data_IF_167701523495
#
_entry.id   IF_167701523495
#
_cell.length_a   1.000
_cell.length_b   1.000
_cell.length_c   1.000
_cell.angle_alpha   90.00
_cell.angle_beta   90.00
_cell.angle_gamma   90.00
#
_symmetry.space_group_name_H-M   'P 1'
#
loop_
_entity.id
_entity.type
_entity.pdbx_description
1 polymer ?
#
# COMPACT_ATOMS: atom_id res chain seq x y z
N UNK A 1 41.56 -4.64 -40.83
CA UNK A 1 42.72 -5.51 -41.75
C UNK A 1 42.56 -5.02 -43.13
N UNK A 2 43.61 -3.81 -43.06
CA UNK A 2 44.18 -2.94 -44.48
C UNK A 2 45.46 -2.76 -44.69
N UNK A 3 46.10 -3.87 -45.22
CA UNK A 3 47.35 -3.89 -45.54
C UNK A 3 47.67 -3.15 -47.16
N UNK A 4 48.12 -1.72 -46.93
CA UNK A 4 48.75 -0.76 -48.13
C UNK A 4 50.37 -1.40 -47.66
N UNK A 5 50.93 -2.25 -49.07
CA UNK A 5 51.11 -1.66 -50.51
C UNK A 5 52.13 -1.36 -50.74
N UNK A 6 53.18 -2.50 -50.56
CA UNK A 6 54.76 -1.69 -50.63
C UNK A 6 54.83 -1.51 -52.24
N UNK A 7 55.28 -0.10 -52.47
CA UNK A 7 55.30 0.39 -54.23
C UNK A 7 56.99 -0.18 -53.87
N UNK A 8 57.53 -1.46 -54.54
CA UNK A 8 58.94 -1.79 -54.96
C UNK A 8 58.93 -0.46 -56.29
N UNK A 9 59.80 0.24 -55.96
CA UNK A 9 60.47 0.84 -57.08
C UNK A 9 61.19 0.32 -57.90
N UNK A 10 61.10 -0.01 -59.05
CA UNK A 10 61.79 -0.94 -60.34
C UNK A 10 62.17 0.35 -60.70
N UNK A 11 63.97 -0.09 -60.26
CA UNK A 11 64.97 1.10 -61.08
C UNK A 11 65.57 0.29 -62.22
N UNK A 12 65.48 1.55 -63.35
CA UNK A 12 65.90 0.94 -64.87
C UNK A 12 67.00 0.10 -64.57
N UNK A 13 67.05 -1.25 -65.12
CA UNK A 13 68.24 -2.21 -65.80
C UNK A 13 69.19 -1.32 -66.30
N UNK A 14 70.12 -0.58 -65.92
CA UNK A 14 71.23 0.37 -66.54
C UNK A 14 71.54 -0.87 -67.83
N UNK A 15 70.91 -0.65 -68.74
CA UNK A 15 72.31 -1.85 -69.63
C UNK A 15 73.35 -2.05 -69.73
N UNK A 16 73.77 -3.52 -69.46
CA UNK A 16 75.35 -3.75 -69.41
C UNK A 16 75.67 -3.48 -71.12
N UNK A 17 76.71 -3.05 -71.15
CA UNK A 17 77.32 -3.05 -72.42
C UNK A 17 77.98 -3.95 -72.59
N UNK A 18 77.55 -4.59 -73.35
CA UNK A 18 78.70 -5.88 -73.96
C UNK A 18 79.84 -5.60 -74.66
N UNK A 19 81.13 -5.62 -73.98
CA UNK A 19 82.48 -5.68 -74.81
C UNK A 19 82.16 -6.41 -76.29
N UNK A 20 82.75 -5.74 -77.44
CA UNK A 20 82.70 -6.46 -78.70
C UNK A 20 83.77 -7.51 -78.32
N UNK A 21 83.60 -8.90 -78.55
CA UNK A 21 84.04 -9.80 -79.10
C UNK A 21 85.92 -10.15 -79.85
N UNK A 22 86.65 -9.24 -78.98
CA UNK A 22 88.06 -9.42 -79.39
C UNK A 22 88.94 -9.33 -77.86
N UNK A 23 88.13 -9.32 -76.70
CA UNK A 23 89.37 -9.18 -75.55
C UNK A 23 89.41 -10.32 -74.86
N UNK A 24 90.47 -11.82 -74.89
CA UNK A 24 90.52 -12.80 -74.31
C UNK A 24 91.13 -12.11 -72.99
N UNK A 25 90.17 -11.97 -72.10
CA UNK A 25 90.84 -11.55 -70.10
C UNK A 25 91.81 -12.11 -70.10
N UNK A 26 93.30 -11.20 -70.18
CA UNK A 26 94.25 -11.99 -70.03
C UNK A 26 94.38 -12.65 -68.70
N UNK A 27 95.12 -13.79 -68.47
CA UNK A 27 95.43 -14.76 -67.32
C UNK A 27 94.93 -13.74 -66.02
N UNK A 28 96.51 -12.81 -66.28
CA UNK A 28 96.38 -11.79 -65.47
C UNK A 28 95.48 -10.53 -64.83
N UNK A 29 94.41 -10.38 -65.81
CA UNK A 29 93.75 -9.89 -65.15
C UNK A 29 92.08 -10.32 -64.53
N UNK A 30 92.57 -11.93 -64.78
CA UNK A 30 91.47 -12.87 -64.62
C UNK A 30 92.21 -12.85 -63.11
N UNK A 31 93.12 -13.10 -63.14
CA UNK A 31 93.89 -13.41 -61.48
C UNK A 31 94.45 -11.88 -60.59
N UNK A 32 94.15 -10.58 -61.16
CA UNK A 32 94.25 -9.72 -60.70
C UNK A 32 92.60 -9.09 -59.85
N UNK A 33 91.73 -9.91 -60.60
CA UNK A 33 89.79 -9.71 -60.07
C UNK A 33 89.95 -10.44 -58.86
N UNK A 34 90.66 -12.08 -59.35
CA UNK A 34 90.40 -12.82 -58.43
C UNK A 34 91.05 -12.36 -56.77
N UNK A 35 92.63 -11.95 -57.21
CA UNK A 35 93.25 -11.43 -56.15
C UNK A 35 92.78 -9.83 -55.09
N UNK A 36 91.99 -9.11 -55.96
CA UNK A 36 90.72 -8.19 -55.46
C UNK A 36 89.95 -8.48 -54.70
N UNK A 37 89.16 -10.37 -55.04
CA UNK A 37 88.12 -10.51 -54.86
C UNK A 37 88.55 -11.56 -53.50
N UNK A 38 89.64 -11.84 -53.59
CA UNK A 38 90.51 -12.73 -52.08
C UNK A 38 90.88 -11.33 -51.64
N UNK A 39 91.80 -10.57 -51.41
CA UNK A 39 91.76 -9.36 -50.57
C UNK A 39 90.41 -8.89 -50.08
N UNK A 40 89.66 -8.70 -51.20
CA UNK A 40 88.18 -7.78 -50.35
C UNK A 40 87.02 -9.07 -49.47
N UNK A 41 87.45 -10.29 -49.13
CA UNK A 41 87.29 -11.36 -48.70
C UNK A 41 87.93 -11.46 -47.43
N UNK A 42 89.21 -11.03 -47.62
CA UNK A 42 89.72 -11.71 -46.85
C UNK A 42 90.21 -9.77 -45.86
N UNK A 43 89.71 -9.23 -46.39
CA UNK A 43 90.40 -8.14 -45.68
C UNK A 43 89.19 -7.90 -44.46
N UNK A 44 89.76 -8.45 -43.28
CA UNK A 44 89.83 -8.43 -41.93
C UNK A 44 88.98 -7.29 -41.11
N UNK A 45 89.08 -6.05 -41.71
CA UNK A 45 88.07 -4.87 -41.16
C UNK A 45 87.12 -4.96 -42.06
N UNK A 46 86.17 -6.16 -42.95
CA UNK A 46 85.08 -5.62 -43.57
C UNK A 46 85.02 -6.79 -42.72
N UNK A 47 85.45 -8.17 -42.17
CA UNK A 47 84.99 -9.33 -41.56
C UNK A 47 84.32 -8.58 -40.02
N UNK A 48 85.55 -7.99 -39.22
CA UNK A 48 85.17 -7.57 -38.02
C UNK A 48 83.97 -6.57 -38.17
N UNK A 49 83.72 -5.39 -39.02
CA UNK A 49 82.96 -4.73 -39.21
C UNK A 49 81.06 -5.54 -38.85
N UNK A 50 81.26 -6.79 -40.06
CA UNK A 50 80.23 -7.36 -40.00
C UNK A 50 79.94 -8.12 -38.68
N UNK A 51 80.92 -8.89 -38.07
CA UNK A 51 80.55 -8.97 -36.95
C UNK A 51 80.30 -8.54 -35.50
N UNK A 52 80.71 -6.85 -35.46
CA UNK A 52 80.05 -6.35 -35.05
C UNK A 52 78.39 -5.77 -35.06
N UNK A 53 78.06 -5.63 -36.62
CA UNK A 53 76.96 -5.14 -37.04
C UNK A 53 76.02 -6.14 -36.68
N UNK A 54 76.36 -7.94 -36.82
CA UNK A 54 75.62 -9.26 -36.34
C UNK A 54 75.56 -8.81 -34.88
N UNK A 55 76.37 -8.70 -33.85
CA UNK A 55 76.83 -8.80 -32.53
C UNK A 55 75.56 -7.15 -32.30
N UNK A 56 75.36 -6.56 -32.84
CA UNK A 56 74.57 -5.18 -32.23
C UNK A 56 73.16 -5.84 -32.53
N UNK A 57 72.97 -6.33 -33.89
CA UNK A 57 72.11 -6.93 -34.00
C UNK A 57 71.37 -7.67 -32.89
N UNK A 58 71.97 -9.02 -33.02
CA UNK A 58 71.96 -9.96 -31.45
C UNK A 58 71.45 -9.03 -30.23
N UNK A 59 72.14 -8.10 -29.99
CA UNK A 59 71.73 -7.26 -28.85
C UNK A 59 70.65 -6.63 -28.71
N UNK A 60 70.47 -6.07 -29.95
CA UNK A 60 68.86 -5.49 -30.40
C UNK A 60 67.70 -6.65 -30.47
N UNK A 61 68.20 -7.80 -30.58
CA UNK A 61 66.83 -9.15 -30.38
C UNK A 61 66.66 -9.08 -29.45
N UNK A 62 67.47 -9.13 -28.29
CA UNK A 62 67.82 -9.30 -26.94
C UNK A 62 67.08 -8.09 -26.24
N UNK A 63 67.24 -7.15 -26.35
CA UNK A 63 66.53 -6.08 -26.37
C UNK A 63 65.09 -6.09 -26.16
N UNK A 64 64.64 -6.46 -27.61
CA UNK A 64 63.40 -6.18 -28.00
C UNK A 64 62.38 -7.36 -27.42
N UNK A 65 63.18 -8.41 -27.06
CA UNK A 65 62.49 -9.44 -26.60
C UNK A 65 61.99 -9.62 -24.81
N UNK A 66 63.16 -8.63 -24.57
CA UNK A 66 63.21 -7.99 -22.84
C UNK A 66 61.81 -6.99 -23.05
N UNK A 67 61.71 -6.31 -24.14
CA UNK A 67 60.49 -5.14 -24.04
C UNK A 67 58.84 -5.79 -24.31
N UNK A 68 59.47 -6.48 -25.39
CA UNK A 68 58.27 -7.65 -25.79
C UNK A 68 57.90 -8.29 -24.20
N UNK A 69 58.45 -8.98 -23.79
CA UNK A 69 57.93 -9.55 -22.32
C UNK A 69 57.43 -8.25 -21.19
N UNK A 70 58.15 -7.41 -21.33
CA UNK A 70 57.37 -6.25 -20.33
C UNK A 70 56.04 -5.78 -20.81
N UNK A 71 55.81 -6.01 -21.94
CA UNK A 71 55.12 -5.33 -22.71
C UNK A 71 53.59 -6.49 -22.17
N UNK A 72 53.84 -7.69 -22.42
CA UNK A 72 53.13 -8.76 -22.48
C UNK A 72 52.96 -9.20 -20.92
N UNK A 73 53.37 -8.59 -19.69
CA UNK A 73 53.63 -9.18 -18.71
C UNK A 73 52.44 -7.73 -17.92
N UNK A 74 52.61 -6.43 -18.35
CA UNK A 74 51.46 -5.31 -18.12
C UNK A 74 50.60 -5.62 -19.02
N UNK A 75 50.43 -5.90 -20.04
CA UNK A 75 49.03 -6.52 -21.14
C UNK A 75 48.46 -8.10 -20.16
N UNK A 76 49.04 -8.33 -19.20
CA UNK A 76 48.41 -9.47 -18.63
C UNK A 76 47.90 -9.20 -17.52
N UNK A 77 48.68 -8.26 -16.65
CA UNK A 77 48.43 -7.13 -15.50
C UNK A 77 46.85 -6.96 -15.45
N UNK A 78 47.06 -5.82 -16.94
CA UNK A 78 45.88 -5.13 -17.36
C UNK A 78 44.56 -5.77 -17.24
N UNK A 79 44.48 -6.60 -18.11
CA UNK A 79 43.59 -7.98 -18.40
C UNK A 79 42.80 -8.14 -17.02
N UNK A 80 43.89 -8.86 -16.23
CA UNK A 80 43.51 -9.45 -14.66
C UNK A 80 42.50 -8.34 -13.82
N UNK A 81 42.95 -7.07 -13.98
CA UNK A 81 42.63 -5.93 -12.97
C UNK A 81 40.89 -5.54 -13.61
N UNK A 82 41.05 -5.58 -15.10
CA UNK A 82 39.73 -5.37 -16.16
C UNK A 82 38.68 -6.62 -15.91
N UNK A 83 38.96 -7.68 -15.89
CA UNK A 83 38.60 -8.95 -16.04
C UNK A 83 37.52 -9.32 -14.26
N UNK A 84 38.74 -8.61 -13.27
CA UNK A 84 37.87 -8.72 -11.66
C UNK A 84 37.00 -7.59 -11.24
N UNK A 85 37.50 -6.59 -12.32
CA UNK A 85 36.52 -5.43 -11.58
C UNK A 85 35.05 -5.73 -13.05
N UNK A 86 34.91 -6.54 -13.86
CA UNK A 86 33.68 -7.14 -14.69
C UNK A 86 33.32 -8.04 -13.82
N UNK A 87 33.90 -9.13 -13.06
CA UNK A 87 33.27 -10.04 -11.88
C UNK A 87 32.49 -9.20 -10.99
N UNK A 88 33.51 -8.49 -10.47
CA UNK A 88 32.47 -7.34 -9.25
C UNK A 88 31.04 -6.99 -10.20
N UNK A 89 31.67 -5.99 -11.17
CA UNK A 89 30.16 -5.41 -11.41
C UNK A 89 29.12 -6.21 -11.96
N UNK A 90 29.42 -7.40 -12.29
CA UNK A 90 28.52 -8.47 -12.22
C UNK A 90 28.07 -9.63 -11.64
N UNK A 91 28.48 -9.03 -10.35
CA UNK A 91 28.01 -9.73 -9.23
C UNK A 91 27.11 -8.55 -8.01
N UNK A 92 27.54 -7.64 -8.53
CA UNK A 92 26.59 -6.62 -7.97
C UNK A 92 25.65 -6.21 -8.96
N UNK A 93 25.73 -6.34 -10.05
CA UNK A 93 24.33 -6.24 -10.81
C UNK A 93 23.20 -7.22 -10.70
N UNK A 94 23.87 -8.60 -10.11
CA UNK A 94 23.11 -9.83 -10.00
C UNK A 94 22.59 -9.44 -8.28
N UNK A 95 22.75 -9.04 -7.57
CA UNK A 95 22.41 -8.64 -6.14
C UNK A 95 21.99 -7.35 -6.21
N UNK A 96 21.96 -6.57 -6.93
CA UNK A 96 20.72 -5.54 -7.46
C UNK A 96 19.08 -5.74 -7.87
N UNK A 97 19.54 -6.62 -8.87
CA UNK A 97 18.52 -7.26 -9.68
C UNK A 97 17.64 -8.02 -8.36
N UNK A 98 18.20 -9.03 -7.48
CA UNK A 98 17.31 -9.61 -6.60
C UNK A 98 16.69 -8.42 -5.85
N UNK A 99 17.72 -7.41 -4.67
CA UNK A 99 17.39 -6.45 -4.41
C UNK A 99 15.95 -5.84 -4.79
N UNK A 100 15.67 -5.77 -6.08
CA UNK A 100 14.86 -4.94 -7.19
C UNK A 100 13.62 -5.87 -7.02
N UNK A 101 13.74 -6.90 -7.13
CA UNK A 101 12.87 -8.07 -7.22
C UNK A 101 11.65 -8.41 -5.72
N UNK A 102 12.93 -8.43 -4.58
CA UNK A 102 12.31 -8.44 -3.50
C UNK A 102 11.46 -6.61 -3.04
N UNK A 103 11.79 -5.72 -3.17
CA UNK A 103 11.20 -4.51 -3.31
C UNK A 103 9.79 -4.76 -4.10
N UNK A 104 10.03 -5.01 -5.15
CA UNK A 104 8.71 -4.92 -5.80
C UNK A 104 7.74 -5.93 -5.39
N UNK A 105 7.92 -7.11 -4.93
CA UNK A 105 7.45 -7.80 -4.14
C UNK A 105 6.68 -7.31 -2.71
N UNK A 106 7.54 -6.69 -2.28
CA UNK A 106 7.28 -5.85 -0.90
C UNK A 106 5.92 -4.84 -1.32
N UNK A 107 5.99 -3.92 -2.63
CA UNK A 107 5.16 -2.92 -2.92
C UNK A 107 4.02 -3.58 -2.79
N UNK A 108 3.95 -4.81 -3.63
CA UNK A 108 2.91 -5.61 -4.42
C UNK A 108 2.02 -5.64 -3.35
N UNK A 109 2.52 -6.59 -2.09
CA UNK A 109 2.46 -6.79 -0.78
C UNK A 109 1.39 -5.42 -0.12
N UNK A 110 2.23 -4.66 0.29
CA UNK A 110 1.45 -2.93 0.62
C UNK A 110 0.43 -2.88 -0.40
N UNK A 111 0.82 -2.42 -1.21
CA UNK A 111 -0.75 -2.23 -2.49
C UNK A 111 -2.21 -2.94 -2.07
N UNK A 112 -1.54 -4.71 -1.79
CA UNK A 112 -2.74 -5.78 -1.37
C UNK A 112 -3.37 -4.76 -0.22
N UNK A 113 -2.62 -4.77 0.87
CA UNK A 113 -3.20 -3.99 2.28
C UNK A 113 -3.57 -2.52 2.43
N UNK A 114 -3.45 -2.25 1.30
CA UNK A 114 -3.98 -0.91 1.37
C UNK A 114 -5.26 -1.31 0.79
N UNK A 115 -5.27 -2.16 -0.31
CA UNK A 115 -6.48 -2.05 -0.65
C UNK A 115 -7.97 -2.87 0.61
N UNK A 116 -7.45 -3.96 0.86
CA UNK A 116 -8.22 -4.50 2.25
C UNK A 116 -8.60 -3.59 2.94
N UNK A 117 -7.79 -2.66 3.50
CA UNK A 117 -7.92 -1.55 4.70
C UNK A 117 -9.11 -0.50 3.97
N UNK A 118 -9.07 -0.27 2.51
CA UNK A 118 -9.90 0.66 1.82
C UNK A 118 -11.11 0.26 1.86
N UNK A 119 -11.91 -1.43 1.24
CA UNK A 119 -12.73 -2.49 1.30
C UNK A 119 -13.39 -2.66 3.02
N UNK A 120 -12.43 -2.56 3.81
CA UNK A 120 -12.44 -2.54 5.06
C UNK A 120 -13.33 -1.36 5.32
N UNK A 121 -12.53 0.03 4.89
CA UNK A 121 -13.11 1.16 5.42
C UNK A 121 -14.88 1.35 4.90
N UNK A 122 -14.73 1.26 3.44
CA UNK A 122 -15.96 0.87 3.28
C UNK A 122 -17.11 0.55 3.90
N UNK A 123 -16.90 -0.93 3.74
CA UNK A 123 -17.62 -1.54 4.34
C UNK A 123 -18.30 -0.88 6.07
N UNK A 124 -17.19 -0.22 6.87
CA UNK A 124 -17.31 0.50 8.01
C UNK A 124 -17.93 1.63 7.74
N UNK A 125 -17.77 2.39 6.93
CA UNK A 125 -18.98 3.68 5.99
C UNK A 125 -20.67 3.36 6.37
N UNK A 126 -20.52 1.88 5.25
CA UNK A 126 -21.88 1.78 4.87
C UNK A 126 -23.13 1.25 6.25
N UNK A 127 -21.81 0.10 7.45
CA UNK A 127 -22.78 -0.10 8.33
C UNK A 127 -22.68 1.05 9.56
N UNK A 128 -21.82 2.08 8.87
CA UNK A 128 -22.17 3.69 9.93
C UNK A 128 -23.48 4.20 9.70
N UNK A 129 -23.75 4.37 8.12
CA UNK A 129 -24.86 5.41 7.14
C UNK A 129 -26.27 3.98 8.14
N UNK A 130 -26.06 3.02 8.09
CA UNK A 130 -27.04 2.02 8.10
C UNK A 130 -27.65 1.95 9.57
N UNK A 131 -26.93 2.43 10.56
CA UNK A 131 -27.13 2.58 11.93
C UNK A 131 -27.10 3.95 12.29
N UNK A 132 -27.01 4.94 11.17
CA UNK A 132 -27.90 6.06 11.63
C UNK A 132 -29.06 6.29 11.77
N UNK A 133 -29.46 5.31 10.31
CA UNK A 133 -31.17 5.42 9.71
C UNK A 133 -31.58 4.57 10.60
N UNK A 134 -31.11 3.59 11.34
CA UNK A 134 -31.56 3.03 12.81
C UNK A 134 -32.22 3.91 13.53
N UNK A 135 -31.10 4.40 14.30
CA UNK A 135 -30.92 5.44 15.59
C UNK A 135 -31.93 6.25 15.10
N UNK A 136 -31.89 6.92 13.78
CA UNK A 136 -33.20 7.66 12.99
C UNK A 136 -34.76 7.61 13.44
N UNK A 137 -34.46 6.53 12.97
CA UNK A 137 -36.08 5.78 12.91
C UNK A 137 -36.32 5.20 14.18
N UNK A 138 -35.44 4.69 15.20
CA UNK A 138 -36.00 4.30 16.51
C UNK A 138 -36.02 6.10 17.57
N UNK A 139 -35.52 6.93 17.30
CA UNK A 139 -36.33 8.02 17.92
C UNK A 139 -37.14 8.59 17.28
N UNK A 140 -37.90 8.58 16.12
CA UNK A 140 -39.47 8.61 15.38
C UNK A 140 -39.83 7.84 16.15
N UNK A 141 -39.83 6.51 16.01
CA UNK A 141 -41.16 5.72 17.01
C UNK A 141 -40.77 5.79 18.15
N UNK A 142 -40.32 6.40 18.97
CA UNK A 142 -39.86 6.92 20.29
C UNK A 142 -40.74 8.08 20.51
N UNK A 143 -40.71 9.21 19.69
CA UNK A 143 -41.34 10.09 19.61
C UNK A 143 -42.86 10.24 19.39
N UNK A 144 -43.08 8.66 18.35
CA UNK A 144 -44.96 8.63 18.34
C UNK A 144 -45.17 7.54 19.57
N UNK A 145 -44.28 7.16 20.13
CA UNK A 145 -45.02 6.17 21.43
C UNK A 145 -45.06 7.44 22.96
N UNK A 146 -44.35 8.48 22.80
CA UNK A 146 -44.59 9.62 23.91
C UNK A 146 -45.61 10.27 22.80
N UNK A 147 -45.95 10.86 21.98
CA UNK A 147 -47.11 11.43 21.99
C UNK A 147 -48.98 10.58 22.29
N UNK A 148 -48.20 9.25 21.96
CA UNK A 148 -49.71 8.49 21.82
C UNK A 148 -49.48 8.07 23.95
N UNK A 149 -48.44 8.15 24.68
CA UNK A 149 -48.88 8.46 25.83
C UNK A 149 -49.37 9.77 26.32
N UNK A 150 -49.42 11.06 26.07
CA UNK A 150 -49.42 12.01 26.36
C UNK A 150 -51.12 12.31 26.05
N UNK A 151 -51.41 11.51 25.01
CA UNK A 151 -52.98 11.36 24.39
C UNK A 151 -53.76 10.71 25.38
N UNK A 152 -53.46 9.49 25.94
CA UNK A 152 -53.77 9.17 26.61
C UNK A 152 -54.13 9.48 28.28
N UNK A 153 -52.88 9.98 28.95
CA UNK A 153 -52.75 10.82 29.77
C UNK A 153 -53.88 11.93 29.83
N UNK A 154 -53.70 12.89 28.90
CA UNK A 154 -55.06 13.99 28.60
C UNK A 154 -56.32 13.40 28.71
N UNK A 155 -56.65 12.27 27.96
CA UNK A 155 -57.93 11.88 28.16
C UNK A 155 -58.47 10.77 29.67
N UNK A 156 -57.74 10.47 30.21
CA UNK A 156 -57.82 10.14 31.99
C UNK A 156 -57.93 11.68 32.56
N UNK A 157 -57.19 12.50 32.23
CA UNK A 157 -57.51 13.18 33.25
C UNK A 157 -58.63 14.05 32.63
N UNK A 158 -58.93 14.02 31.41
CA UNK A 158 -60.66 14.70 31.63
C UNK A 158 -61.75 13.80 32.16
N UNK A 159 -61.32 12.05 31.53
CA UNK A 159 -62.41 11.34 32.00
C UNK A 159 -62.50 11.54 33.93
N UNK A 160 -60.97 11.67 34.75
CA UNK A 160 -61.42 11.87 35.87
C UNK A 160 -62.35 12.97 36.62
N UNK A 161 -61.88 14.40 35.71
CA UNK A 161 -62.81 15.64 35.83
C UNK A 161 -63.78 15.19 35.31
N UNK A 162 -64.16 14.91 35.01
CA UNK A 162 -65.83 14.18 34.29
C UNK A 162 -66.32 13.67 35.48
N UNK A 163 -65.78 12.60 35.75
CA UNK A 163 -66.00 12.14 37.06
C UNK A 163 -66.41 12.61 38.22
N UNK A 164 -64.91 12.96 38.80
CA UNK A 164 -65.01 14.08 39.79
C UNK A 164 -66.16 15.11 39.87
N UNK A 165 -66.73 15.78 38.64
CA UNK A 165 -67.88 16.38 38.49
C UNK A 165 -69.07 15.64 39.00
N UNK A 166 -69.32 14.53 38.11
CA UNK A 166 -70.73 13.97 38.68
C UNK A 166 -70.92 13.32 39.77
N UNK A 167 -70.13 12.84 40.10
CA UNK A 167 -70.08 12.58 42.18
C UNK A 167 -70.57 13.66 42.53
N UNK A 168 -69.70 15.07 42.80
CA UNK A 168 -69.86 16.34 43.10
C UNK A 168 -71.10 16.58 42.85
N UNK A 169 -72.12 16.57 41.47
CA UNK A 169 -73.45 17.11 41.26
C UNK A 169 -74.38 15.62 41.84
N UNK A 170 -73.70 14.27 41.89
CA UNK A 170 -74.32 13.42 42.71
C UNK A 170 -74.57 13.96 44.32
N UNK A 171 -73.98 13.86 44.91
CA UNK A 171 -73.72 14.56 46.18
C UNK A 171 -74.15 15.82 46.35
N UNK A 172 -74.27 16.99 45.66
CA UNK A 172 -74.62 18.36 45.81
C UNK A 172 -76.86 17.78 45.57
N UNK A 173 -77.06 17.33 44.80
CA UNK A 173 -78.47 16.63 44.48
C UNK A 173 -78.63 16.09 45.62
N UNK A 174 -78.26 15.19 46.04
CA UNK A 174 -78.73 14.00 46.92
C UNK A 174 -78.61 14.17 48.66
N UNK A 175 -77.27 14.92 48.35
CA UNK A 175 -76.80 16.06 50.10
C UNK A 175 -76.04 14.52 50.73
N UNK A 176 -75.99 13.21 50.05
CA UNK A 176 -75.45 11.97 50.37
C UNK A 176 -73.83 11.65 50.32
N UNK A 177 -73.27 11.59 51.51
CA UNK A 177 -71.95 10.99 51.60
C UNK A 177 -71.55 9.93 51.95
N UNK A 178 -70.76 9.26 50.71
CA UNK A 178 -70.76 8.11 51.96
C UNK A 178 -69.45 7.58 52.09
N UNK A 179 -69.58 6.33 52.85
CA UNK A 179 -68.52 5.88 53.46
C UNK A 179 -67.69 4.87 52.49
N UNK A 180 -67.17 4.75 52.56
CA UNK A 180 -66.38 3.72 51.29
C UNK A 180 -65.16 2.65 52.47
N UNK A 181 -65.09 2.53 53.70
CA UNK A 181 -64.52 1.95 54.20
C UNK A 181 -64.99 0.16 54.18
N UNK A 182 -66.10 0.02 54.18
CA UNK A 182 -66.65 -1.26 53.95
C UNK A 182 -67.85 -1.45 52.95
N UNK A 183 -67.14 -3.01 52.36
CA UNK A 183 -67.53 -2.83 51.04
C UNK A 183 -69.21 -3.55 51.13
N UNK A 184 -69.04 -4.90 52.57
CA UNK A 184 -70.58 -5.19 52.80
C UNK A 184 -71.93 -4.55 53.50
N UNK A 185 -71.16 -3.25 53.51
CA UNK A 185 -72.51 -2.06 53.81
C UNK A 185 -72.79 -1.08 53.54
N UNK A 186 -73.83 -0.29 53.29
CA UNK A 186 -73.96 0.70 52.50
C UNK A 186 -74.03 2.10 53.81
N UNK A 187 -73.26 2.53 53.80
CA UNK A 187 -72.45 3.59 55.14
C UNK A 187 -72.35 5.11 55.06
N UNK A 188 -73.20 6.13 55.45
CA UNK A 188 -72.79 7.46 54.77
C UNK A 188 -73.32 8.19 55.61
N UNK A 189 -73.52 9.64 55.62
CA UNK A 189 -74.14 10.50 55.71
C UNK A 189 -75.16 11.56 54.80
N UNK A 190 -75.93 11.92 55.35
CA UNK A 190 -77.27 13.02 54.59
C UNK A 190 -77.03 14.27 55.14
N UNK A 191 -76.76 15.39 54.37
CA UNK A 191 -76.57 16.17 54.94
C UNK A 191 -78.47 17.28 53.92
N UNK A 192 -78.70 17.59 55.01
CA UNK A 192 -80.24 18.29 54.26
C UNK A 192 -80.24 19.45 54.24
N UNK A 193 -80.15 20.57 53.70
CA UNK A 193 -79.93 21.84 53.57
C UNK A 193 -80.98 22.57 54.15
N UNK A 194 -82.14 22.22 53.85
CA UNK A 194 -83.22 23.12 53.99
C UNK A 194 -83.97 22.82 55.60
N UNK A 195 -83.42 21.55 55.71
CA UNK A 195 -83.78 21.49 57.34
C UNK A 195 -82.42 21.83 58.52
N UNK A 196 -81.36 21.98 57.72
CA UNK A 196 -79.91 21.87 58.24
C UNK A 196 -79.88 20.52 59.93
N UNK A 197 -79.91 19.29 59.11
CA UNK A 197 -79.85 18.40 59.66
C UNK A 197 -78.82 17.07 59.02
N UNK A 198 -77.47 17.22 59.55
CA UNK A 198 -76.97 15.81 59.23
C UNK A 198 -77.58 14.26 59.50
N UNK A 199 -77.96 13.59 59.35
CA UNK A 199 -78.26 12.31 59.65
C UNK A 199 -77.29 10.89 58.71
N UNK A 200 -76.95 10.09 60.00
CA UNK A 200 -75.36 8.87 59.68
C UNK A 200 -76.56 7.79 59.26
N UNK A 201 -76.79 7.36 58.43
CA UNK A 201 -77.01 5.62 57.94
C UNK A 201 -75.87 4.40 57.77
N UNK A 202 -76.53 2.97 58.15
CA UNK A 202 -76.18 2.28 58.36
C UNK A 202 -76.85 1.47 57.47
N UNK A 203 -76.47 0.40 56.32
CA UNK A 203 -77.54 -0.30 55.97
C UNK A 203 -77.02 -1.45 55.03
N UNK A 204 -76.93 -2.95 56.13
CA UNK A 204 -76.55 -3.99 55.63
C UNK A 204 -77.17 -3.97 54.16
N UNK A 205 -76.06 -4.85 53.23
CA UNK A 205 -76.50 -4.86 51.55
C UNK A 205 -77.77 -5.98 51.69
N UNK A 206 -77.82 -7.15 53.13
CA UNK A 206 -78.17 -8.80 52.85
C UNK A 206 -79.31 -8.11 52.63
N UNK A 207 -80.40 -9.33 52.09
CA UNK A 207 -81.85 -9.25 52.05
C UNK A 207 -82.36 -7.99 51.88
N UNK A 208 -82.28 -6.92 50.85
CA UNK A 208 -83.00 -5.89 50.61
C UNK A 208 -83.07 -5.83 49.39
N UNK A 209 -84.01 -5.76 48.26
CA UNK A 209 -84.26 -5.08 47.30
C UNK A 209 -83.49 -3.70 46.46
N UNK A 210 -83.14 -3.53 45.29
CA UNK A 210 -82.31 -2.08 45.55
C UNK A 210 -83.38 -0.97 45.09
N UNK A 211 -84.80 -1.97 44.37
CA UNK A 211 -85.95 -0.95 44.66
C UNK A 211 -86.20 -0.19 46.20
N UNK A 212 -86.45 -1.15 47.19
CA UNK A 212 -86.63 -1.50 48.44
C UNK A 212 -85.18 -0.09 49.03
N UNK A 213 -84.19 -0.11 48.86
CA UNK A 213 -82.86 0.70 49.28
C UNK A 213 -83.11 1.80 48.77
N UNK A 214 -83.52 2.53 47.48
CA UNK A 214 -83.55 3.61 46.57
C UNK A 214 -84.91 4.15 47.39
N UNK A 215 -86.02 3.23 47.50
CA UNK A 215 -86.83 4.08 48.54
C UNK A 215 -86.57 4.67 49.92
N UNK A 216 -85.98 3.69 50.32
CA UNK A 216 -85.48 3.91 52.07
C UNK A 216 -84.48 5.42 52.01
N UNK A 217 -83.72 5.80 50.75
CA UNK A 217 -82.86 6.50 50.66
C UNK A 217 -83.88 7.80 50.29
N UNK A 218 -84.38 8.11 49.30
CA UNK A 218 -85.28 9.06 49.38
C UNK A 218 -86.00 9.67 50.38
N UNK A 219 -86.88 8.37 50.94
CA UNK A 219 -87.88 8.78 52.08
C UNK A 219 -86.86 9.44 53.90
N UNK A 220 -85.09 8.69 53.62
CA UNK A 220 -84.79 9.53 54.20
C UNK A 220 -84.20 11.56 54.23
N UNK A 221 -83.96 11.34 52.98
CA UNK A 221 -84.01 13.29 52.09
C UNK A 221 -85.55 13.72 52.43
N UNK A 222 -86.34 12.93 51.90
CA UNK A 222 -87.39 14.26 52.22
C UNK A 222 -87.69 13.93 54.00
N UNK A 223 -88.19 13.25 54.32
CA UNK A 223 -88.07 13.54 56.04
C UNK A 223 -87.38 14.47 56.97
#
# INVERSE_FOLDING_TARGET
>A
MKRKGEEIGSQPIAAVVMPSSDDILSWDATQDMMQQLLETYDNHQTIEKRKEMIHGIESNIVSLKEAEEIIVTEGESIVSEISEKIQECSENSSQEEKNLKEQQKHIDNLEDEVNDIRDSIDEAKETEVELRRKIQHYKELANEKIEEMDEVELQKKEEVYRLQTQISLHAHVTGIKWDYEDIDSLKGEIDIPSKKVNKRFDIPKEDKSDFELVNNFWTMMEA
#
